data_IF_073233297028
#
_entry.id   IF_073233297028
#
_cell.length_a   1.000
_cell.length_b   1.000
_cell.length_c   1.000
_cell.angle_alpha   90.00
_cell.angle_beta   90.00
_cell.angle_gamma   90.00
#
_symmetry.space_group_name_H-M   'P 1'
#
loop_
_entity.id
_entity.type
_entity.pdbx_description
1 polymer ?
#
# COMPACT_ATOMS: atom_id res chain seq x y z
N UNK A 1 -12.23 3.98 -15.52
CA UNK A 1 -11.86 3.47 -13.80
C UNK A 1 -10.70 4.38 -13.76
N UNK A 2 -10.39 5.47 -13.11
CA UNK A 2 -9.10 5.78 -12.40
C UNK A 2 -8.96 5.34 -11.63
N UNK A 3 -7.84 4.04 -11.37
CA UNK A 3 -6.94 3.31 -10.25
C UNK A 3 -6.22 4.53 -9.47
N UNK A 4 -6.49 4.37 -7.94
CA UNK A 4 -5.39 5.12 -7.42
C UNK A 4 -4.13 5.04 -7.13
N UNK A 5 -3.45 5.87 -6.84
CA UNK A 5 -2.04 5.93 -6.87
C UNK A 5 -2.04 5.12 -5.69
N UNK A 6 -1.09 4.21 -6.08
CA UNK A 6 -0.46 3.25 -4.93
C UNK A 6 1.30 3.62 -4.44
N UNK A 7 1.54 3.79 -3.30
CA UNK A 7 2.28 4.10 -2.48
C UNK A 7 3.21 2.71 -2.18
N UNK A 8 4.51 2.99 -2.80
CA UNK A 8 5.74 2.16 -2.49
C UNK A 8 6.95 2.24 -1.99
N UNK A 9 7.29 1.25 -0.95
CA UNK A 9 8.79 1.28 -0.02
C UNK A 9 9.50 0.31 -0.42
N UNK A 10 10.70 -0.43 -0.76
CA UNK A 10 11.20 -1.37 -0.16
C UNK A 10 11.87 -1.72 1.31
N UNK A 11 11.32 -2.82 1.49
CA UNK A 11 11.52 -3.17 3.20
C UNK A 11 13.42 -2.75 3.03
N UNK A 12 13.69 -2.00 3.95
CA UNK A 12 15.17 -1.94 4.02
C UNK A 12 15.72 -3.33 4.60
N UNK A 13 17.19 -3.82 4.60
CA UNK A 13 17.88 -4.69 4.48
C UNK A 13 17.84 -4.31 6.36
N UNK A 14 17.79 -5.50 7.18
CA UNK A 14 17.47 -5.37 9.02
C UNK A 14 16.24 -4.98 9.73
N UNK A 15 14.86 -5.12 8.77
CA UNK A 15 13.90 -4.93 9.54
C UNK A 15 13.64 -6.20 10.37
N UNK A 16 13.50 -6.45 12.01
CA UNK A 16 13.58 -7.20 12.17
C UNK A 16 11.96 -8.19 12.16
N UNK A 17 11.33 -9.30 12.18
CA UNK A 17 9.79 -9.65 12.38
C UNK A 17 9.81 -8.59 13.83
N UNK A 18 8.23 -8.42 13.58
CA UNK A 18 7.26 -7.81 14.44
C UNK A 18 6.06 -8.63 14.76
N UNK A 19 5.46 -8.54 15.94
CA UNK A 19 4.21 -8.93 15.96
C UNK A 19 3.35 -8.01 15.32
N UNK A 20 1.95 -8.57 15.13
CA UNK A 20 1.32 -7.63 14.26
C UNK A 20 -0.25 -7.48 14.75
N UNK A 21 -0.85 -8.85 15.07
CA UNK A 21 -1.83 -9.46 15.72
C UNK A 21 -2.02 -10.20 15.84
N UNK A 22 -3.06 -11.15 16.76
CA UNK A 22 -3.65 -12.54 16.80
C UNK A 22 -5.03 -12.65 16.62
N UNK A 23 -5.15 -13.40 15.48
CA UNK A 23 -6.34 -14.30 15.16
C UNK A 23 -6.88 -15.36 15.63
N UNK A 24 -8.54 -14.69 16.73
CA UNK A 24 -9.11 -16.18 16.94
C UNK A 24 -9.43 -16.61 15.41
N UNK A 25 -9.20 -17.67 14.74
CA UNK A 25 -9.99 -18.54 13.60
C UNK A 25 -11.49 -19.16 13.85
N UNK A 26 -11.96 -19.32 12.76
CA UNK A 26 -13.21 -20.08 12.78
C UNK A 26 -12.78 -21.54 12.47
N UNK A 27 -11.64 -22.08 12.39
CA UNK A 27 -10.57 -23.44 12.56
C UNK A 27 -10.73 -23.75 14.26
N UNK A 28 -11.06 -23.26 15.04
CA UNK A 28 -11.22 -23.46 16.55
C UNK A 28 -9.68 -23.01 17.06
N UNK A 29 -8.43 -22.39 16.30
CA UNK A 29 -6.93 -21.73 16.36
C UNK A 29 -7.30 -21.07 16.74
N UNK A 30 -5.98 -20.22 17.28
CA UNK A 30 -5.41 -19.07 17.05
C UNK A 30 -4.22 -18.52 16.63
N UNK A 31 -4.13 -17.67 15.58
CA UNK A 31 -3.30 -17.41 14.70
C UNK A 31 -2.61 -16.85 15.09
N UNK A 32 -1.32 -16.50 15.31
CA UNK A 32 -0.52 -15.41 15.53
C UNK A 32 0.63 -14.75 14.34
N UNK A 33 -0.23 -13.51 13.75
CA UNK A 33 0.64 -12.81 12.88
C UNK A 33 1.47 -11.80 12.84
N UNK A 34 2.85 -12.12 12.38
CA UNK A 34 3.63 -11.00 12.31
C UNK A 34 3.96 -10.38 10.81
N UNK A 35 5.09 -9.48 11.47
CA UNK A 35 5.73 -9.22 10.14
C UNK A 35 7.02 -9.56 9.83
N UNK A 36 7.15 -9.39 8.29
CA UNK A 36 8.67 -9.67 8.13
C UNK A 36 9.31 -9.29 6.69
N UNK A 37 9.92 -8.24 6.50
CA UNK A 37 10.08 -7.39 5.31
C UNK A 37 9.21 -7.05 4.92
N UNK A 38 8.07 -6.71 5.21
CA UNK A 38 6.46 -6.34 4.44
C UNK A 38 5.87 -7.26 4.44
N UNK A 39 6.10 -9.10 4.60
CA UNK A 39 5.02 -10.08 4.27
C UNK A 39 4.51 -9.88 5.60
N UNK A 40 2.88 -10.62 5.69
CA UNK A 40 2.58 -11.12 7.16
C UNK A 40 2.67 -12.57 7.24
N UNK A 41 3.09 -13.14 7.99
CA UNK A 41 3.67 -14.64 8.46
C UNK A 41 2.76 -15.31 9.29
N UNK A 42 2.68 -16.45 9.77
CA UNK A 42 2.02 -16.86 10.87
C UNK A 42 3.34 -17.30 11.59
N UNK A 43 3.29 -16.84 12.88
CA UNK A 43 4.63 -17.45 13.98
C UNK A 43 3.90 -18.45 14.45
N UNK A 44 4.58 -19.64 14.58
CA UNK A 44 4.86 -20.54 15.14
C UNK A 44 6.28 -21.08 15.79
N UNK A 45 5.61 -21.78 17.54
CA UNK A 45 6.70 -22.43 18.51
C UNK A 45 6.62 -24.10 17.85
N UNK A 46 7.43 -24.20 17.51
CA UNK A 46 7.61 -26.02 17.40
C UNK A 46 7.61 -26.33 18.45
N UNK A 47 7.27 -28.11 18.67
CA UNK A 47 7.68 -28.72 20.00
C UNK A 47 9.15 -28.42 19.72
N UNK A 48 10.16 -28.42 19.36
CA UNK A 48 11.78 -28.29 19.62
C UNK A 48 12.09 -26.93 20.36
N UNK A 49 11.09 -26.02 20.76
CA UNK A 49 11.30 -24.39 20.96
C UNK A 49 11.77 -23.99 19.89
N UNK A 50 11.83 -24.24 18.94
CA UNK A 50 12.71 -23.65 17.54
C UNK A 50 11.11 -22.70 16.86
N UNK A 51 11.45 -21.27 16.82
CA UNK A 51 10.08 -20.59 16.01
C UNK A 51 10.83 -20.39 14.79
N UNK A 52 9.57 -21.07 13.91
CA UNK A 52 9.46 -20.62 12.37
C UNK A 52 8.50 -19.58 12.10
N UNK A 53 8.21 -18.81 10.71
CA UNK A 53 7.53 -18.17 9.94
C UNK A 53 6.90 -18.22 8.92
N UNK A 54 5.84 -19.03 8.59
CA UNK A 54 4.68 -19.31 7.59
C UNK A 54 4.35 -17.83 7.12
N UNK A 55 4.75 -17.84 5.59
CA UNK A 55 4.31 -16.50 4.84
C UNK A 55 3.06 -17.13 4.82
N UNK A 56 2.10 -15.84 5.07
CA UNK A 56 0.22 -15.51 4.81
C UNK A 56 0.36 -14.73 4.13
N UNK A 57 -0.12 -14.85 2.55
CA UNK A 57 -0.24 -14.05 1.35
C UNK A 57 -1.86 -13.11 1.49
N UNK A 58 -1.37 -12.33 1.45
CA UNK A 58 -2.46 -11.06 1.07
C UNK A 58 -2.83 -11.70 -0.15
N UNK A 59 -3.99 -11.91 0.29
CA UNK A 59 -5.26 -12.59 -1.05
C UNK A 59 -6.12 -11.58 -1.44
N UNK A 60 -6.25 -10.63 -0.70
CA UNK A 60 -7.13 -9.34 -1.93
C UNK A 60 -6.97 -8.05 -0.63
N UNK A 61 -7.15 -6.85 -1.13
CA UNK A 61 -7.22 -5.70 -0.81
C UNK A 61 -8.39 -5.27 -1.34
N UNK A 62 -8.79 -4.54 -0.28
CA UNK A 62 -10.29 -3.61 -1.05
C UNK A 62 -10.88 -2.88 -0.44
N UNK A 63 -11.80 -1.49 -0.81
CA UNK A 63 -11.98 -0.55 0.15
C UNK A 63 -13.44 -0.50 -0.24
N UNK A 64 -14.11 -0.59 0.92
CA UNK A 64 -15.72 -0.14 1.18
C UNK A 64 -16.05 1.56 1.29
N UNK A 65 -17.13 2.02 0.92
CA UNK A 65 -17.43 3.30 0.95
C UNK A 65 -18.48 3.26 1.78
N UNK A 66 -18.66 4.40 3.11
CA UNK A 66 -19.34 4.55 4.00
C UNK A 66 -20.44 5.22 3.15
N UNK A 67 -21.87 5.45 3.92
CA UNK A 67 -23.05 6.40 4.16
C UNK A 67 -22.77 7.80 3.85
N UNK A 68 -21.74 7.94 4.82
CA UNK A 68 -21.37 9.06 4.89
C UNK A 68 -20.01 10.08 3.87
N UNK A 69 -19.43 9.09 3.50
CA UNK A 69 -19.17 9.57 1.49
C UNK A 69 -17.12 8.69 2.48
N UNK A 70 -17.09 8.81 3.41
CA UNK A 70 -15.76 7.88 3.76
C UNK A 70 -15.44 6.77 3.55
N UNK A 71 -14.51 6.27 3.57
CA UNK A 71 -13.62 5.09 2.67
C UNK A 71 -13.24 3.99 4.50
N UNK A 72 -13.55 2.91 4.38
CA UNK A 72 -12.54 1.98 4.75
C UNK A 72 -12.03 0.80 4.22
N UNK A 73 -10.83 0.88 5.10
CA UNK A 73 -10.14 -0.60 3.97
C UNK A 73 -9.66 -1.50 4.86
N UNK A 74 -9.32 -3.03 3.91
CA UNK A 74 -9.53 -4.01 4.30
C UNK A 74 -8.66 -4.74 3.39
N UNK A 75 -7.87 -5.69 3.91
CA UNK A 75 -7.20 -7.02 3.28
C UNK A 75 -7.60 -8.20 3.94
N UNK A 76 -7.61 -8.96 2.76
CA UNK A 76 -8.16 -10.56 3.21
C UNK A 76 -6.59 -10.88 3.68
N UNK A 77 -6.32 -12.09 4.34
CA UNK A 77 -4.93 -12.80 4.65
C UNK A 77 -5.34 -13.94 4.30
N UNK A 78 -4.49 -15.02 3.62
CA UNK A 78 -4.56 -16.64 3.56
C UNK A 78 -3.79 -17.01 4.46
N UNK A 79 -4.80 -17.63 5.65
CA UNK A 79 -3.77 -18.46 6.88
C UNK A 79 -3.37 -19.43 6.36
N UNK A 80 -2.60 -20.25 7.39
CA UNK A 80 -2.30 -21.60 7.06
C UNK A 80 -3.19 -22.58 6.98
N UNK A 81 -4.09 -22.62 8.38
CA UNK A 81 -5.10 -23.48 7.79
C UNK A 81 -6.34 -23.55 6.96
N UNK A 82 -5.90 -22.61 5.74
CA UNK A 82 -6.69 -22.81 5.02
C UNK A 82 -8.06 -21.53 4.51
N UNK A 83 -8.16 -21.12 5.50
CA UNK A 83 -9.04 -20.09 5.91
C UNK A 83 -8.70 -18.75 5.49
N UNK A 84 -9.40 -17.65 5.34
CA UNK A 84 -9.17 -15.99 5.07
C UNK A 84 -9.98 -15.72 6.12
N UNK A 85 -8.90 -14.50 7.02
CA UNK A 85 -8.96 -13.25 7.48
C UNK A 85 -9.29 -11.88 6.91
N UNK A 86 -10.37 -11.59 7.30
CA UNK A 86 -10.94 -10.34 7.23
C UNK A 86 -10.06 -9.09 8.05
N UNK A 87 -9.42 -8.04 7.18
CA UNK A 87 -8.13 -7.58 9.05
C UNK A 87 -8.56 -5.73 8.19
N UNK A 88 -9.26 -4.78 9.17
CA UNK A 88 -9.53 -3.51 8.42
C UNK A 88 -8.26 -2.70 8.89
N UNK A 89 -7.91 -2.21 8.19
CA UNK A 89 -6.25 -1.48 7.95
C UNK A 89 -6.30 -0.17 8.46
N UNK A 90 -7.69 1.28 8.00
CA UNK A 90 -7.02 2.47 8.21
C UNK A 90 -7.09 2.88 9.91
N UNK A 91 -7.98 1.75 10.81
CA UNK A 91 -8.04 2.14 12.33
C UNK A 91 -7.98 0.91 13.21
N UNK A 92 -7.70 1.79 14.50
CA UNK A 92 -7.93 0.89 15.48
C UNK A 92 -8.85 1.42 16.44
N UNK A 93 -9.60 0.66 17.22
CA UNK A 93 -10.54 0.94 18.32
C UNK A 93 -10.37 2.40 18.90
N UNK A 94 -8.78 2.44 19.46
CA UNK A 94 -8.73 3.77 19.98
C UNK A 94 -8.74 5.32 19.26
N UNK A 95 -8.37 4.65 17.40
CA UNK A 95 -8.19 5.67 16.73
C UNK A 95 -9.84 6.14 16.47
N UNK A 96 -10.84 5.07 16.48
CA UNK A 96 -11.94 5.12 15.85
C UNK A 96 -12.97 6.13 17.30
N UNK A 97 -12.54 5.82 18.66
CA UNK A 97 -12.97 6.64 19.54
C UNK A 97 -12.46 8.46 19.62
N UNK A 98 -11.18 8.89 18.60
CA UNK A 98 -11.07 9.61 18.06
C UNK A 98 -11.17 10.31 16.64
N UNK A 99 -11.68 9.89 16.17
CA UNK A 99 -11.81 10.00 15.14
C UNK A 99 -10.73 10.45 14.02
N UNK A 100 -9.64 9.69 14.34
CA UNK A 100 -8.41 9.63 13.33
C UNK A 100 -8.26 8.41 12.68
N UNK A 101 -7.48 8.53 11.38
CA UNK A 101 -7.63 7.54 10.41
C UNK A 101 -5.70 7.44 10.63
N UNK A 102 -5.45 6.13 10.61
CA UNK A 102 -3.99 5.81 10.50
C UNK A 102 -3.50 5.20 8.48
N UNK A 103 -3.38 6.26 8.38
CA UNK A 103 -2.52 5.99 6.92
C UNK A 103 -1.71 5.46 6.88
N UNK A 104 -0.55 5.61 7.89
CA UNK A 104 0.83 4.57 8.35
C UNK A 104 0.07 2.76 8.39
N UNK A 105 -0.63 2.46 8.66
CA UNK A 105 -0.94 1.09 8.64
C UNK A 105 -1.48 1.23 7.52
N UNK A 106 -1.58 1.55 6.30
CA UNK A 106 -1.58 0.89 4.86
C UNK A 106 -0.47 0.66 4.17
N UNK A 107 -0.50 -1.04 3.89
CA UNK A 107 0.30 -2.20 4.20
C UNK A 107 1.10 -1.99 2.62
N UNK A 108 2.25 -1.64 2.73
CA UNK A 108 3.12 -2.01 1.38
C UNK A 108 2.50 -3.19 0.30
N UNK A 109 3.11 -2.83 -0.40
CA UNK A 109 2.96 -4.03 -1.58
C UNK A 109 4.41 -4.56 -1.48
N UNK A 110 4.11 -6.33 -1.42
CA UNK A 110 5.69 -7.25 -1.10
C UNK A 110 6.07 -7.56 -2.82
N UNK A 111 7.58 -7.61 -2.52
CA UNK A 111 8.38 -7.92 -3.57
C UNK A 111 7.81 -8.98 -4.19
N UNK A 112 8.04 -10.29 -3.91
CA UNK A 112 7.54 -11.23 -4.45
C UNK A 112 5.93 -11.81 -3.20
N UNK A 113 5.18 -10.73 -3.10
CA UNK A 113 3.60 -10.89 -2.80
C UNK A 113 2.76 -11.98 -3.96
N UNK A 114 1.72 -12.16 -3.89
CA UNK A 114 0.42 -13.09 -4.23
C UNK A 114 0.30 -12.15 -5.62
N UNK A 115 -0.30 -11.18 -5.06
CA UNK A 115 -1.00 -10.12 -5.72
C UNK A 115 -0.17 -10.00 -6.60
N UNK A 116 1.09 -9.96 -7.21
CA UNK A 116 2.21 -9.28 -8.34
C UNK A 116 2.09 -7.87 -8.48
N UNK A 117 1.47 -7.19 -7.47
CA UNK A 117 1.25 -5.83 -7.90
C UNK A 117 2.89 -5.20 -7.38
N UNK A 118 3.44 -5.04 -6.58
CA UNK A 118 5.04 -4.89 -6.88
C UNK A 118 5.66 -5.07 -7.65
N UNK A 119 6.01 -5.79 -8.66
CA UNK A 119 6.44 -6.12 -9.89
C UNK A 119 5.89 -6.01 -10.93
N UNK A 120 4.95 -5.57 -11.07
CA UNK A 120 4.08 -4.91 -11.97
C UNK A 120 4.18 -3.30 -11.83
N UNK A 121 4.53 -2.67 -10.69
CA UNK A 121 4.49 -1.55 -10.61
C UNK A 121 5.88 -0.86 -10.04
N UNK A 122 6.50 -1.78 -9.53
CA UNK A 122 7.96 -0.83 -8.75
C UNK A 122 8.78 -0.40 -10.39
N UNK A 123 8.33 -1.07 -11.53
CA UNK A 123 9.45 -0.88 -12.63
C UNK A 123 9.21 0.97 -12.91
N UNK A 124 7.68 0.95 -12.40
CA UNK A 124 7.23 2.99 -12.21
C UNK A 124 7.29 3.45 -11.41
N UNK A 125 8.82 2.75 -10.21
CA UNK A 125 8.82 3.71 -9.14
C UNK A 125 10.03 4.94 -9.38
N UNK A 126 10.93 4.79 -10.33
CA UNK A 126 11.88 5.84 -10.96
C UNK A 126 11.15 6.83 -11.81
N UNK A 127 9.70 6.61 -12.28
CA UNK A 127 9.08 7.22 -12.97
C UNK A 127 8.07 8.31 -11.61
N UNK A 128 7.70 7.71 -10.24
CA UNK A 128 6.85 8.32 -9.60
C UNK A 128 7.78 9.07 -8.98
N UNK A 129 9.38 8.31 -8.28
CA UNK A 129 10.22 8.68 -7.71
C UNK A 129 10.72 10.39 -8.29
N UNK A 130 10.84 10.24 -10.03
CA UNK A 130 11.30 11.55 -10.43
C UNK A 130 10.20 12.80 -10.46
N UNK A 131 8.67 12.08 -10.41
CA UNK A 131 7.88 12.52 -10.68
C UNK A 131 8.25 13.62 -8.91
N UNK A 132 7.65 13.25 -8.00
CA UNK A 132 7.90 13.21 -6.88
C UNK A 132 8.87 14.45 -6.13
N UNK A 133 10.37 13.82 -7.02
CA UNK A 133 11.57 14.89 -6.62
C UNK A 133 10.99 15.89 -7.51
N UNK A 134 10.54 16.44 -9.01
CA UNK A 134 10.50 17.20 -9.39
C UNK A 134 9.25 18.39 -9.14
N UNK A 135 8.04 17.90 -8.35
CA UNK A 135 7.27 18.21 -7.63
C UNK A 135 7.84 19.11 -6.18
N UNK A 136 8.78 18.22 -5.32
CA UNK A 136 9.67 18.72 -4.10
C UNK A 136 10.27 19.84 -4.65
N UNK A 137 10.65 19.99 -6.01
CA UNK A 137 12.10 20.90 -6.47
C UNK A 137 11.17 22.04 -7.10
N UNK A 138 9.99 21.70 -7.38
CA UNK A 138 9.62 22.91 -8.10
C UNK A 138 8.47 24.22 -7.13
N UNK A 139 8.12 22.97 -5.84
CA UNK A 139 7.08 23.48 -5.02
C UNK A 139 8.27 24.83 -4.02
N UNK A 140 8.11 26.06 -3.68
CA UNK A 140 8.54 27.34 -3.38
C UNK A 140 8.81 26.86 -1.67
N UNK A 141 9.48 26.79 -0.87
CA UNK A 141 10.24 26.36 0.20
C UNK A 141 9.46 25.34 0.50
N UNK A 142 9.61 24.21 -0.63
CA UNK A 142 8.81 22.54 -0.50
C UNK A 142 7.82 22.60 0.26
N UNK A 143 6.91 23.48 0.00
CA UNK A 143 5.09 23.43 0.22
C UNK A 143 4.45 23.97 -0.69
N UNK A 144 3.25 22.78 -0.46
CA UNK A 144 2.55 22.85 -1.54
C UNK A 144 2.04 24.60 -1.74
N UNK A 145 1.55 24.81 -3.10
CA UNK A 145 1.53 26.61 -2.76
C UNK A 145 -0.46 26.67 -2.72
N UNK A 146 -0.96 25.93 -2.13
CA UNK A 146 -2.31 25.84 -2.09
C UNK A 146 -2.56 25.41 -0.76
N UNK A 147 -3.64 26.40 -0.06
CA UNK A 147 -4.63 26.29 0.88
C UNK A 147 -5.40 25.42 1.13
N UNK A 148 -6.05 24.38 1.64
CA UNK A 148 -6.81 23.04 1.88
C UNK A 148 -6.36 21.78 0.53
N UNK A 149 -6.90 20.64 1.28
CA UNK A 149 -6.72 19.42 0.52
C UNK A 149 -7.59 19.57 -0.72
N UNK A 150 -8.31 20.50 -1.10
CA UNK A 150 -9.66 20.40 -2.81
C UNK A 150 -8.29 21.26 -3.03
N UNK A 151 -7.85 22.10 -2.36
CA UNK A 151 -6.66 23.07 -3.87
C UNK A 151 -5.36 22.29 -4.32
N UNK A 152 -4.88 21.73 -3.16
CA UNK A 152 -3.91 20.87 -3.09
C UNK A 152 -3.96 19.54 -4.34
N UNK A 153 -5.04 19.18 -3.88
CA UNK A 153 -5.92 17.69 -5.05
C UNK A 153 -5.76 18.75 -6.39
N UNK A 154 -5.98 19.48 -6.60
CA UNK A 154 -6.28 20.26 -7.66
C UNK A 154 -4.97 20.39 -8.52
N UNK A 155 -4.04 20.99 -7.83
CA UNK A 155 -2.77 21.38 -8.39
C UNK A 155 -2.18 19.69 -8.49
N UNK A 156 -1.99 18.59 -7.57
CA UNK A 156 -1.57 17.57 -7.99
C UNK A 156 -2.34 16.98 -9.52
N UNK A 157 -3.68 17.31 -9.27
CA UNK A 157 -4.30 16.70 -10.77
C UNK A 157 -4.13 17.62 -12.08
N UNK A 158 -3.55 18.62 -12.14
CA UNK A 158 -2.87 19.60 -13.08
C UNK A 158 -1.77 19.04 -13.77
N UNK A 159 -0.74 19.22 -12.56
CA UNK A 159 0.44 18.21 -13.09
C UNK A 159 0.63 16.88 -13.57
N UNK A 160 -0.87 15.57 -12.90
CA UNK A 160 -0.41 14.66 -13.34
C UNK A 160 -1.25 14.93 -15.16
N UNK A 161 -2.25 15.90 -15.28
CA UNK A 161 -2.17 16.10 -16.72
C UNK A 161 -1.85 16.32 -17.48
N UNK A 162 -1.01 17.13 -17.30
CA UNK A 162 0.53 17.84 -17.85
C UNK A 162 1.06 17.21 -18.55
N UNK A 163 1.96 16.40 -17.71
CA UNK A 163 2.46 15.04 -18.33
C UNK A 163 2.44 13.78 -19.01
N UNK A 164 1.01 13.28 -18.45
CA UNK A 164 0.10 12.79 -19.66
C UNK A 164 0.16 13.07 -20.62
N UNK A 165 -0.65 14.50 -20.70
CA UNK A 165 -0.40 15.55 -22.39
C UNK A 165 1.18 15.01 -23.18
N UNK A 166 2.15 15.75 -22.28
CA UNK A 166 3.17 15.73 -22.56
C UNK A 166 3.82 14.35 -23.09
N UNK A 167 3.50 13.15 -22.51
CA UNK A 167 4.40 11.83 -22.34
C UNK A 167 3.53 11.21 -24.11
N UNK A 168 2.18 11.69 -23.79
CA UNK A 168 1.07 11.60 -25.50
C UNK A 168 2.10 12.24 -26.66
N UNK A 169 2.52 13.37 -26.45
CA UNK A 169 3.11 13.82 -27.67
C UNK A 169 4.26 13.83 -27.61
N UNK A 170 5.27 13.08 -27.08
CA UNK A 170 6.69 12.89 -26.95
C UNK A 170 6.35 11.46 -28.01
N UNK A 171 5.13 10.21 -27.68
CA UNK A 171 5.02 8.96 -28.03
C UNK A 171 4.60 9.16 -29.19
N UNK A 172 3.62 10.32 -29.83
CA UNK A 172 3.06 10.84 -31.11
C UNK A 172 4.98 11.49 -32.05
N UNK A 173 5.51 11.74 -31.70
CA UNK A 173 6.89 12.46 -32.67
C UNK A 173 7.54 11.39 -32.71
N UNK A 174 7.99 10.65 -31.57
CA UNK A 174 8.42 9.11 -31.82
C UNK A 174 7.67 8.26 -32.96
N UNK A 175 6.29 7.99 -32.90
CA UNK A 175 5.83 7.48 -33.50
C UNK A 175 6.29 7.65 -35.45
N UNK A 176 6.37 9.06 -35.72
CA UNK A 176 6.23 9.60 -36.73
C UNK A 176 7.29 9.85 -37.57
N UNK A 177 8.22 8.98 -36.39
CA UNK A 177 9.95 9.98 -37.37
C UNK A 177 10.34 8.33 -37.82
N UNK A 178 9.62 6.86 -36.76
CA UNK A 178 9.90 5.74 -37.26
C UNK A 178 8.93 4.95 -38.43
N UNK A 179 8.61 6.48 -39.11
CA UNK A 179 7.99 6.10 -40.49
C UNK A 179 8.37 7.47 -41.96
#
# INVERSE_FOLDING_TARGET
MKRGLTVFCPAHRGTKATPTATVVCSCGDTHELWTKRGEICEHHILDTSETTDIPSPVAKRFFRRNADGTFREYIEIALACGTVHTQRMDITDEDAKRHYNRTEHLRQYVKNGADGIYRRCYGWREDAESINNLIQQTLHNRRMIAYSAARQYLVMLGFAIGRNSLARWLRQQQTSSDT
#
